data_IF_129404110560
#
_entry.id   IF_129404110560
#
_cell.length_a   1.000
_cell.length_b   1.000
_cell.length_c   1.000
_cell.angle_alpha   90.00
_cell.angle_beta   90.00
_cell.angle_gamma   90.00
#
_symmetry.space_group_name_H-M   'P 1'
#
loop_
_entity.id
_entity.type
_entity.pdbx_description
1 polymer ?
#
# COMPACT_ATOMS: atom_id res chain seq x y z
N UNK A 1 2.50 -5.01 -4.90
CA UNK A 1 3.05 -4.61 -5.92
C UNK A 1 1.80 -4.73 -6.84
N UNK A 2 1.89 -3.89 -8.09
CA UNK A 2 0.83 -3.73 -8.83
C UNK A 2 1.72 -3.93 -10.47
N UNK A 3 0.99 -4.81 -11.53
CA UNK A 3 1.48 -5.12 -12.49
C UNK A 3 0.22 -4.79 -13.74
N UNK A 4 0.68 -4.04 -13.97
CA UNK A 4 -0.73 -3.37 -14.54
C UNK A 4 -1.35 -4.19 -16.52
N UNK A 5 0.06 -4.65 -17.04
CA UNK A 5 0.06 -5.15 -18.05
C UNK A 5 0.11 -6.27 -18.10
N UNK A 6 0.72 -7.09 -16.93
CA UNK A 6 0.60 -8.33 -16.78
C UNK A 6 1.90 -8.78 -17.89
N UNK A 7 2.92 -7.88 -18.26
CA UNK A 7 4.16 -8.36 -18.17
C UNK A 7 5.42 -9.31 -17.14
N UNK A 8 4.98 -9.32 -15.80
CA UNK A 8 5.06 -9.67 -14.75
C UNK A 8 6.52 -9.05 -14.39
N UNK A 9 6.86 -7.53 -14.43
CA UNK A 9 7.24 -6.35 -14.30
C UNK A 9 6.15 -5.28 -13.84
N UNK A 10 6.77 -5.20 -11.96
CA UNK A 10 5.97 -4.39 -11.49
C UNK A 10 6.07 -3.04 -11.95
N UNK A 11 4.75 -2.19 -12.20
CA UNK A 11 5.18 -1.02 -12.57
C UNK A 11 4.42 0.13 -11.33
N UNK A 12 4.01 -0.67 -10.45
CA UNK A 12 4.03 0.51 -9.43
C UNK A 12 4.31 -0.49 -7.92
N UNK A 13 4.57 0.14 -6.67
CA UNK A 13 4.76 -0.64 -5.45
C UNK A 13 4.01 0.41 -4.39
N UNK A 14 2.89 -0.21 -3.83
CA UNK A 14 2.38 0.13 -2.98
C UNK A 14 2.75 -0.16 -1.49
N UNK A 15 3.05 0.24 -0.62
CA UNK A 15 3.45 -0.06 0.77
C UNK A 15 2.78 0.76 1.69
N UNK A 16 3.06 0.23 2.81
CA UNK A 16 2.81 1.00 4.52
C UNK A 16 4.15 0.79 4.85
N UNK A 17 4.49 1.95 6.09
CA UNK A 17 5.88 1.94 6.50
C UNK A 17 5.29 2.59 8.04
N UNK A 18 5.84 2.28 8.94
CA UNK A 18 5.93 2.33 10.30
C UNK A 18 7.30 2.43 10.63
N UNK A 19 6.97 3.66 11.12
CA UNK A 19 8.94 4.06 11.35
C UNK A 19 8.36 5.15 13.50
N UNK A 20 9.33 4.43 13.80
CA UNK A 20 9.99 4.94 14.84
C UNK A 20 11.49 5.20 15.02
N UNK A 21 11.09 6.88 15.65
CA UNK A 21 12.66 7.46 15.49
C UNK A 21 12.66 8.45 16.55
N UNK A 22 14.17 8.65 17.27
CA UNK A 22 14.50 9.95 18.23
C UNK A 22 15.85 10.73 17.68
N UNK A 23 14.97 12.21 17.78
CA UNK A 23 15.89 13.04 17.17
C UNK A 23 16.23 13.87 17.96
N UNK A 24 17.27 15.16 17.84
CA UNK A 24 17.14 16.28 18.80
C UNK A 24 17.24 17.43 18.07
N UNK A 25 16.27 18.42 18.91
CA UNK A 25 15.97 19.48 17.99
C UNK A 25 15.88 20.62 19.62
N UNK A 26 17.15 21.86 19.39
CA UNK A 26 17.48 22.76 19.96
C UNK A 26 18.09 21.67 21.47
N UNK A 27 18.90 20.93 21.50
CA UNK A 27 18.64 20.32 22.62
C UNK A 27 18.28 19.12 23.18
N UNK A 28 16.88 19.08 23.17
CA UNK A 28 15.75 18.08 23.52
C UNK A 28 15.59 16.75 22.29
N UNK A 29 15.48 15.90 23.04
CA UNK A 29 14.92 14.71 22.34
C UNK A 29 13.66 14.53 22.05
N UNK A 30 13.59 14.15 20.48
CA UNK A 30 12.09 14.24 20.16
C UNK A 30 11.94 13.08 19.46
N UNK A 31 10.70 12.26 20.23
CA UNK A 31 10.52 10.99 19.53
C UNK A 31 9.19 11.35 18.43
N UNK A 32 9.40 10.66 17.24
CA UNK A 32 8.50 10.64 16.24
C UNK A 32 8.21 9.08 15.83
N UNK A 33 7.16 8.66 15.78
CA UNK A 33 6.18 8.14 15.39
C UNK A 33 5.59 8.20 13.82
N UNK A 34 5.99 7.64 12.65
CA UNK A 34 5.35 8.12 11.40
C UNK A 34 5.06 6.62 11.01
N UNK A 35 3.97 6.87 10.63
CA UNK A 35 2.85 6.18 9.56
C UNK A 35 2.72 6.45 8.71
N UNK A 36 2.76 5.27 7.24
CA UNK A 36 1.98 6.03 6.26
C UNK A 36 1.96 4.71 5.02
N UNK A 37 0.98 5.02 3.85
CA UNK A 37 0.96 4.73 2.74
C UNK A 37 1.69 5.49 1.85
N UNK A 38 2.24 4.57 1.04
CA UNK A 38 3.01 5.27 -0.15
C UNK A 38 3.11 4.57 -1.51
N UNK A 39 3.05 5.02 -2.37
CA UNK A 39 3.30 4.51 -4.12
C UNK A 39 4.83 4.81 -4.66
N UNK A 40 5.48 3.89 -5.09
CA UNK A 40 6.68 4.03 -5.75
C UNK A 40 6.63 3.65 -7.10
N UNK A 41 6.37 4.24 -8.31
CA UNK A 41 6.65 4.22 -9.70
C UNK A 41 7.66 3.54 -10.01
N UNK A 42 7.31 2.50 -11.29
CA UNK A 42 8.76 2.58 -11.47
C UNK A 42 9.40 2.80 -12.56
N UNK A 43 10.42 2.85 -12.88
CA UNK A 43 11.31 3.73 -14.10
C UNK A 43 10.69 4.01 -15.45
N UNK A 44 10.59 5.26 -15.48
CA UNK A 44 9.41 5.53 -16.43
C UNK A 44 7.89 5.82 -16.25
N UNK A 45 7.61 5.31 -15.39
CA UNK A 45 6.70 5.71 -14.85
C UNK A 45 5.92 6.80 -13.54
N UNK A 46 4.73 7.04 -13.54
CA UNK A 46 4.10 7.90 -12.67
C UNK A 46 2.74 7.91 -12.75
N UNK A 47 2.67 8.66 -11.54
CA UNK A 47 1.38 8.78 -10.90
C UNK A 47 0.94 10.22 -11.10
N UNK A 48 -0.13 10.64 -11.33
CA UNK A 48 -1.38 11.93 -11.24
C UNK A 48 -0.93 12.53 -9.99
N UNK A 49 -0.30 13.72 -9.80
CA UNK A 49 -0.18 14.39 -8.43
C UNK A 49 0.63 15.97 -9.10
N UNK A 50 0.48 16.68 -8.22
CA UNK A 50 1.49 17.94 -8.41
C UNK A 50 2.45 18.32 -6.92
N UNK A 51 3.51 18.56 -7.56
CA UNK A 51 4.57 19.50 -6.69
C UNK A 51 3.97 20.57 -5.90
N UNK A 52 3.76 20.36 -4.74
CA UNK A 52 3.65 21.61 -3.74
C UNK A 52 5.12 22.40 -2.75
N UNK A 53 5.22 23.25 -2.66
CA UNK A 53 6.31 24.06 -1.93
C UNK A 53 5.87 24.07 -1.03
N UNK A 54 6.00 23.62 0.30
CA UNK A 54 5.99 24.35 1.73
C UNK A 54 6.30 25.29 2.13
N UNK A 55 5.46 26.18 3.04
CA UNK A 55 6.32 27.47 3.75
C UNK A 55 7.68 27.32 4.41
N UNK A 56 8.13 26.24 4.12
CA UNK A 56 10.02 25.61 4.66
C UNK A 56 10.73 25.68 3.55
N UNK A 57 9.92 26.25 2.22
CA UNK A 57 11.40 25.41 0.83
C UNK A 57 10.92 23.65 0.80
N UNK A 58 10.48 23.17 1.47
CA UNK A 58 10.57 21.58 1.40
C UNK A 58 9.40 21.54 -0.16
N UNK A 59 9.43 20.94 -1.32
CA UNK A 59 8.32 20.32 -1.74
C UNK A 59 8.24 18.72 -1.60
N UNK A 60 7.19 19.04 -1.10
CA UNK A 60 5.96 17.65 -1.24
C UNK A 60 5.61 17.46 -2.56
N UNK A 61 5.63 16.32 -2.79
CA UNK A 61 4.78 15.43 -3.92
C UNK A 61 3.11 15.11 -3.58
N UNK A 62 1.92 15.58 -3.65
CA UNK A 62 0.88 15.30 -3.10
C UNK A 62 0.42 14.74 -4.27
N UNK A 63 -0.50 13.74 -4.42
CA UNK A 63 -1.03 12.75 -5.02
C UNK A 63 -1.95 13.44 -5.33
N UNK A 64 -3.05 13.28 -6.38
CA UNK A 64 -4.38 13.37 -6.25
C UNK A 64 -5.30 12.89 -6.35
N UNK A 65 -6.20 12.61 -5.83
CA UNK A 65 -7.68 11.72 -5.29
C UNK A 65 -8.44 12.16 -6.96
N UNK A 66 -7.98 11.76 -7.67
CA UNK A 66 -9.02 11.64 -8.69
C UNK A 66 -10.78 11.39 -8.44
N UNK A 67 -11.73 11.98 -9.24
CA UNK A 67 -12.83 12.19 -8.71
C UNK A 67 -13.72 10.91 -9.88
N UNK A 68 -14.36 9.92 -9.37
CA UNK A 68 -14.96 8.89 -10.06
C UNK A 68 -15.49 9.73 -11.09
N UNK A 69 -15.27 9.47 -12.44
CA UNK A 69 -15.35 9.75 -13.99
C UNK A 69 -15.17 11.28 -14.43
N UNK A 70 -13.70 10.98 -13.46
CA UNK A 70 -12.61 12.02 -14.26
C UNK A 70 -12.01 11.63 -14.89
N UNK A 71 -11.59 12.57 -16.50
CA UNK A 71 -10.70 12.02 -17.39
C UNK A 71 -9.07 11.21 -16.84
N UNK A 72 -8.43 10.54 -16.64
CA UNK A 72 -7.22 10.54 -16.62
C UNK A 72 -6.32 10.98 -18.09
N UNK A 73 -5.39 11.31 -18.02
CA UNK A 73 -4.88 11.25 -20.05
C UNK A 73 -3.51 12.27 -19.43
N UNK A 74 -3.02 13.08 -20.91
CA UNK A 74 -2.04 13.59 -21.06
C UNK A 74 -2.11 15.02 -20.34
N UNK A 75 -3.17 15.39 -19.43
CA UNK A 75 -3.47 16.59 -19.95
C UNK A 75 -3.45 17.00 -18.13
N UNK A 76 -3.22 15.54 -17.40
CA UNK A 76 -3.08 15.61 -15.40
C UNK A 76 -1.66 16.17 -15.60
N UNK A 77 -1.36 16.38 -14.47
CA UNK A 77 0.29 16.55 -13.67
C UNK A 77 0.74 15.35 -13.15
N UNK A 78 2.20 14.70 -13.79
CA UNK A 78 2.23 13.87 -13.12
C UNK A 78 3.88 13.52 -12.79
N UNK A 79 3.87 12.80 -11.55
CA UNK A 79 4.96 12.68 -10.74
C UNK A 79 5.85 11.45 -10.79
N UNK A 80 6.99 11.15 -10.99
CA UNK A 80 7.54 9.84 -10.94
C UNK A 80 8.18 9.43 -9.62
N UNK A 81 8.21 10.51 -8.58
CA UNK A 81 9.00 10.21 -7.47
C UNK A 81 7.95 9.57 -6.60
N UNK A 82 8.64 9.21 -4.98
CA UNK A 82 7.63 8.09 -4.32
C UNK A 82 6.68 9.14 -4.01
N UNK A 83 5.35 8.81 -3.65
CA UNK A 83 4.45 10.09 -3.20
C UNK A 83 3.64 9.11 -1.88
N UNK A 84 3.17 10.03 -0.72
CA UNK A 84 2.28 10.08 0.06
C UNK A 84 0.51 9.68 -0.41
N UNK A 85 0.11 8.48 -0.04
CA UNK A 85 -1.30 8.59 -0.09
C UNK A 85 -2.22 8.77 1.06
N UNK A 86 -1.07 8.53 1.88
CA UNK A 86 -1.49 9.26 3.31
C UNK A 86 -0.20 9.17 4.62
N UNK A 87 -0.43 9.93 5.51
CA UNK A 87 0.81 10.60 6.69
C UNK A 87 0.69 10.18 7.70
N UNK A 88 0.34 9.83 8.87
CA UNK A 88 0.63 10.19 10.49
C UNK A 88 1.42 10.08 10.94
N UNK A 89 2.03 11.21 11.92
CA UNK A 89 3.12 11.41 12.43
C UNK A 89 2.21 11.99 13.68
N UNK A 90 3.01 11.09 14.84
CA UNK A 90 3.09 11.33 16.24
C UNK A 90 4.53 12.13 16.95
N UNK A 91 4.65 13.30 16.97
CA UNK A 91 5.52 13.36 17.77
C UNK A 91 5.79 14.27 19.54
N UNK A 92 6.65 13.62 20.43
CA UNK A 92 6.32 13.97 21.49
C UNK A 92 7.88 15.03 22.02
N UNK A 93 7.78 15.43 22.77
CA UNK A 93 8.93 16.45 23.18
C UNK A 93 8.70 15.90 24.85
N UNK A 94 9.22 14.99 25.54
CA UNK A 94 8.76 14.58 26.96
C UNK A 94 8.85 15.54 27.87
N UNK A 95 8.15 15.76 28.71
CA UNK A 95 7.56 16.91 29.58
C UNK A 95 7.60 18.59 29.21
N UNK A 96 6.87 17.82 28.22
CA UNK A 96 6.81 20.01 27.42
C UNK A 96 5.40 19.46 26.21
N UNK A 97 5.62 18.52 25.32
CA UNK A 97 4.22 19.03 24.48
C UNK A 97 4.48 17.25 23.69
N UNK A 98 3.10 16.86 23.35
CA UNK A 98 3.09 15.95 22.12
C UNK A 98 2.03 16.59 21.27
N UNK A 99 2.01 16.49 19.98
CA UNK A 99 1.00 16.79 18.98
C UNK A 99 0.84 15.26 17.85
N UNK A 100 0.21 15.48 17.31
CA UNK A 100 -0.11 14.79 15.50
C UNK A 100 -0.42 15.23 14.53
N UNK A 101 0.35 15.04 13.91
CA UNK A 101 0.08 15.81 12.09
C UNK A 101 -0.46 14.52 11.32
N UNK A 102 -1.36 14.78 10.40
CA UNK A 102 -2.03 14.02 9.54
C UNK A 102 -2.47 14.86 8.39
N UNK A 103 -1.47 14.26 6.71
CA UNK A 103 -2.02 14.77 5.62
C UNK A 103 -1.96 13.32 4.56
N UNK A 104 -2.34 14.06 3.80
CA UNK A 104 -2.45 13.01 2.64
C UNK A 104 -4.17 12.75 2.01
N UNK A 105 -4.32 12.42 0.39
CA UNK A 105 -5.50 13.02 -0.17
C UNK A 105 -6.28 11.28 0.43
N UNK A 106 -5.73 10.42 0.70
CA UNK A 106 -6.31 9.17 0.78
C UNK A 106 -6.63 8.55 2.41
N UNK A 107 -5.82 9.49 3.19
CA UNK A 107 -6.49 8.93 4.86
C UNK A 107 -7.56 8.81 4.94
N UNK A 108 -8.12 8.07 5.70
CA UNK A 108 -9.62 7.35 5.79
C UNK A 108 -10.24 7.44 4.90
N UNK A 109 -10.12 6.93 3.47
CA UNK A 109 -10.78 7.19 3.04
C UNK A 109 -10.48 6.33 1.35
N UNK A 110 -11.41 5.57 0.49
CA UNK A 110 -11.37 5.47 -0.98
C UNK A 110 -10.96 6.15 -1.42
N UNK A 111 -10.46 5.88 -2.56
CA UNK A 111 -10.41 6.67 -4.39
C UNK A 111 -9.33 6.90 -5.07
N UNK A 112 -9.43 6.97 -6.04
CA UNK A 112 -8.59 6.90 -7.17
C UNK A 112 -6.97 7.41 -7.71
N UNK A 113 -6.16 6.25 -7.76
CA UNK A 113 -4.79 7.13 -8.50
C UNK A 113 -4.96 7.29 -9.71
N UNK A 114 -4.35 8.31 -10.52
CA UNK A 114 -4.41 8.46 -12.30
C UNK A 114 -3.11 7.72 -12.33
N UNK A 115 -2.80 6.64 -13.24
CA UNK A 115 -1.73 6.31 -13.47
C UNK A 115 -1.38 6.36 -14.95
N UNK A 116 0.32 6.59 -15.11
CA UNK A 116 0.71 6.90 -16.34
C UNK A 116 2.06 6.05 -16.20
N UNK A 117 1.97 4.99 -17.37
CA UNK A 117 2.85 4.11 -17.39
C UNK A 117 3.45 3.51 -18.71
N UNK A 118 5.02 3.04 -19.04
CA UNK A 118 5.13 2.49 -20.51
C UNK A 118 5.30 1.32 -20.40
N UNK A 119 4.23 0.81 -21.83
CA UNK A 119 4.29 -0.89 -22.04
C UNK A 119 4.26 -0.82 -23.93
N UNK A 120 5.54 -1.89 -23.60
CA UNK A 120 6.14 -1.66 -25.07
C UNK A 120 6.54 -0.49 -25.80
N UNK A 121 7.13 0.34 -25.30
CA UNK A 121 7.70 1.34 -25.32
C UNK A 121 6.51 2.80 -25.76
N UNK A 122 5.30 2.26 -25.55
CA UNK A 122 4.15 3.36 -25.94
C UNK A 122 3.99 3.80 -24.21
N UNK A 123 3.48 4.89 -24.64
CA UNK A 123 2.60 5.46 -22.84
C UNK A 123 1.33 5.29 -22.97
N UNK A 124 0.68 4.80 -21.76
CA UNK A 124 -0.43 4.40 -21.47
C UNK A 124 -1.44 4.85 -19.73
N UNK A 125 -2.50 5.21 -19.87
CA UNK A 125 -2.77 5.80 -19.24
C UNK A 125 -4.13 4.60 -18.47
N UNK A 126 -3.76 4.88 -16.96
CA UNK A 126 -4.98 3.64 -15.88
C UNK A 126 -5.21 4.61 -14.68
N UNK A 127 -5.94 3.92 -13.99
CA UNK A 127 -6.00 4.10 -12.61
C UNK A 127 -6.24 2.71 -11.82
N UNK A 128 -5.79 2.92 -10.27
CA UNK A 128 -5.62 2.30 -9.36
C UNK A 128 -6.54 2.80 -8.91
N UNK A 129 -7.78 2.15 -8.11
CA UNK A 129 -8.16 2.60 -6.46
C UNK A 129 -8.20 1.85 -5.00
N UNK A 130 -7.61 2.62 -4.97
CA UNK A 130 -7.13 2.49 -3.22
C UNK A 130 -7.57 2.79 -2.02
N UNK A 131 -7.82 1.84 -0.68
CA UNK A 131 -8.36 2.64 0.46
C UNK A 131 -6.97 2.58 0.93
N UNK A 132 -6.96 3.92 2.18
CA UNK A 132 -6.13 3.88 3.09
C UNK A 132 -6.59 4.19 4.48
N UNK A 133 -6.06 3.41 5.47
CA UNK A 133 -6.70 3.81 7.09
C UNK A 133 -6.25 4.95 7.39
N UNK A 134 -7.26 5.78 8.37
CA UNK A 134 -7.54 6.98 8.96
C UNK A 134 -5.85 7.26 9.51
N UNK A 135 -5.38 6.25 10.07
CA UNK A 135 -4.21 6.05 11.25
C UNK A 135 -2.82 6.16 10.20
N UNK A 136 -2.97 5.65 8.65
CA UNK A 136 -2.22 5.34 7.74
C UNK A 136 -1.60 3.71 7.77
N UNK A 137 -2.13 3.00 8.68
CA UNK A 137 -1.34 2.01 8.95
C UNK A 137 -1.85 0.41 7.52
N UNK A 138 -2.88 1.17 7.47
CA UNK A 138 -3.47 0.14 6.21
C UNK A 138 -4.15 1.03 4.51
N UNK A 139 -3.27 -0.03 4.07
CA UNK A 139 -3.77 0.15 2.64
C UNK A 139 -3.92 -1.03 1.44
N UNK A 140 -5.23 -0.98 0.93
CA UNK A 140 -5.21 -1.89 0.26
C UNK A 140 -6.11 -1.41 -1.23
N UNK A 141 -5.32 -2.00 -2.41
CA UNK A 141 -6.09 -1.98 -3.67
C UNK A 141 -6.85 -2.73 -3.49
N UNK A 142 -7.99 -1.69 -4.27
CA UNK A 142 -9.46 -2.62 -4.60
C UNK A 142 -9.67 -3.34 -5.77
N UNK A 143 -9.18 -2.54 -6.95
CA UNK A 143 -9.32 -2.41 -8.36
C UNK A 143 -8.87 -1.67 -8.89
N UNK A 144 -8.22 -2.11 -10.24
CA UNK A 144 -7.28 -1.30 -11.18
C UNK A 144 -8.18 -1.41 -12.49
N UNK A 145 -7.30 0.03 -13.88
CA UNK A 145 -7.67 -0.53 -14.97
C UNK A 145 -6.54 0.43 -16.17
N UNK A 146 -6.40 0.27 -17.17
CA UNK A 146 -5.77 1.25 -18.47
C UNK A 146 -6.58 1.05 -19.33
N UNK A 147 -6.17 2.14 -20.37
CA UNK A 147 -6.42 1.87 -22.00
C UNK A 147 -5.41 1.30 -22.46
N UNK A 148 -5.50 -0.22 -23.53
CA UNK A 148 -4.73 -0.83 -24.06
C UNK A 148 -4.08 0.17 -25.52
N UNK A 149 -5.06 1.33 -26.17
CA UNK A 149 -4.61 1.95 -26.76
C UNK A 149 -3.55 2.84 -26.25
N UNK A 150 -2.30 3.21 -26.98
CA UNK A 150 -1.38 4.09 -26.82
C UNK A 150 -1.86 5.75 -26.34
N UNK A 151 -1.76 6.56 -25.44
CA UNK A 151 -1.93 7.41 -25.53
C UNK A 151 -3.12 8.15 -25.32
N UNK A 152 -4.56 6.88 -25.13
CA UNK A 152 -5.46 7.25 -24.78
C UNK A 152 -6.06 7.87 -23.44
N UNK A 153 -6.72 8.32 -23.31
CA UNK A 153 -7.34 8.95 -22.18
C UNK A 153 -7.97 7.51 -21.36
N UNK A 154 -8.06 7.52 -19.72
CA UNK A 154 -8.89 6.44 -19.39
C UNK A 154 -10.29 7.31 -18.11
N UNK A 155 -11.55 7.07 -18.50
CA UNK A 155 -11.95 7.53 -17.10
C UNK A 155 -12.18 7.19 -15.75
N UNK A 156 -11.74 7.51 -14.99
CA UNK A 156 -11.78 7.11 -13.48
C UNK A 156 -12.83 6.05 -12.81
N UNK A 157 -12.74 4.77 -12.85
CA UNK A 157 -13.53 3.84 -12.78
C UNK A 157 -14.17 3.17 -14.02
N UNK A 158 -13.81 3.45 -14.98
CA UNK A 158 -14.41 2.71 -16.26
C UNK A 158 -13.67 1.84 -16.37
N UNK A 159 -13.40 0.76 -17.16
CA UNK A 159 -13.26 -0.72 -17.51
C UNK A 159 -11.83 -0.63 -18.32
N UNK A 160 -11.57 0.57 -19.11
CA UNK A 160 -10.75 0.94 -20.23
C UNK A 160 -10.53 -0.62 -21.33
N UNK A 161 -9.73 -0.75 -22.12
CA UNK A 161 -9.14 -1.70 -23.42
C UNK A 161 -8.42 -2.18 -22.76
N UNK A 162 -7.62 -2.56 -21.65
CA UNK A 162 -6.75 -3.43 -21.22
C UNK A 162 -7.13 -4.35 -20.33
N UNK A 163 -6.31 -4.98 -20.08
CA UNK A 163 -6.72 -6.17 -18.78
C UNK A 163 -7.32 -5.13 -17.59
N UNK A 164 -8.25 -5.85 -17.44
CA UNK A 164 -8.97 -5.26 -16.08
C UNK A 164 -8.43 -6.26 -14.55
N UNK A 165 -7.88 -5.76 -13.51
CA UNK A 165 -7.45 -6.57 -12.66
C UNK A 165 -8.62 -5.88 -11.71
N UNK A 166 -10.09 -6.82 -11.19
CA UNK A 166 -10.67 -6.36 -10.37
C UNK A 166 -9.97 -7.55 -9.40
N UNK A 167 -9.73 -6.82 -8.64
CA UNK A 167 -9.52 -7.91 -6.94
C UNK A 167 -11.08 -8.33 -6.97
N UNK A 168 -11.41 -9.24 -7.26
CA UNK A 168 -12.60 -9.91 -7.27
C UNK A 168 -12.34 -10.39 -5.73
N UNK A 169 -12.12 -10.03 -4.78
CA UNK A 169 -12.05 -10.75 -3.54
C UNK A 169 -12.51 -9.64 -2.51
N UNK A 170 -13.24 -9.81 -1.73
CA UNK A 170 -13.45 -9.13 -0.72
C UNK A 170 -11.63 -10.43 0.34
N UNK A 171 -10.82 -10.35 -0.56
CA UNK A 171 -9.81 -11.71 -0.09
C UNK A 171 -8.68 -10.87 0.19
N UNK A 172 -8.95 -9.75 1.38
CA UNK A 172 -7.83 -8.70 2.11
C UNK A 172 -7.07 -9.51 2.67
N UNK A 173 -6.27 -9.68 2.42
CA UNK A 173 -4.71 -10.03 3.55
C UNK A 173 -3.60 -9.26 3.06
N UNK A 174 -3.46 -8.61 4.92
CA UNK A 174 -2.70 -8.15 5.21
C UNK A 174 -2.00 -8.71 6.11
N UNK A 175 -0.17 -8.78 6.22
CA UNK A 175 0.74 -9.17 7.09
C UNK A 175 1.35 -8.31 7.44
N UNK A 176 2.11 -7.79 8.45
CA UNK A 176 3.00 -7.09 9.10
C UNK A 176 3.66 -7.55 10.08
N UNK A 177 4.76 -7.24 9.86
CA UNK A 177 5.62 -8.16 10.65
C UNK A 177 6.52 -6.84 11.57
N UNK A 178 5.72 -6.98 13.44
CA UNK A 178 5.98 -6.44 14.25
C UNK A 178 7.15 -6.90 14.87
N UNK A 179 7.63 -6.16 16.42
CA UNK A 179 8.74 -6.53 17.05
C UNK A 179 9.15 -7.85 17.64
N UNK A 180 7.91 -8.73 18.26
CA UNK A 180 7.51 -9.91 19.01
C UNK A 180 6.84 -10.52 17.94
N UNK A 181 5.82 -10.22 16.79
CA UNK A 181 4.42 -10.51 16.76
C UNK A 181 4.33 -10.50 15.23
N UNK A 182 3.67 -11.47 14.28
CA UNK A 182 3.13 -11.02 12.71
C UNK A 182 1.97 -10.81 12.75
N UNK A 183 1.42 -9.81 12.38
CA UNK A 183 -0.14 -9.30 12.69
C UNK A 183 -0.44 -9.79 11.45
N UNK A 184 -2.01 -10.49 11.16
CA UNK A 184 -2.64 -10.95 10.13
C UNK A 184 -3.75 -10.14 10.29
N UNK A 185 -4.36 -9.52 8.80
CA UNK A 185 -5.48 -9.28 9.12
C UNK A 185 -6.41 -9.23 7.86
N UNK A 186 -7.62 -10.12 7.76
CA UNK A 186 -8.06 -10.74 6.63
C UNK A 186 -9.21 -10.34 6.56
N UNK A 187 -10.11 -10.30 5.43
CA UNK A 187 -11.30 -10.27 5.44
C UNK A 187 -12.67 -11.50 6.09
N UNK A 188 -13.47 -11.33 5.96
CA UNK A 188 -14.82 -11.73 6.97
C UNK A 188 -14.80 -13.32 6.32
N UNK A 189 -14.51 -13.42 4.55
CA UNK A 189 -14.22 -14.70 3.72
C UNK A 189 -13.19 -15.11 4.17
N UNK A 190 -12.62 -15.17 4.94
CA UNK A 190 -11.42 -15.75 5.59
C UNK A 190 -11.39 -16.77 6.77
N UNK A 191 -12.67 -16.28 7.12
CA UNK A 191 -13.32 -17.14 9.18
C UNK A 191 -13.19 -18.54 8.38
N UNK A 192 -12.62 -19.16 9.47
CA UNK A 192 -12.70 -20.70 9.43
C UNK A 192 -11.25 -21.21 8.38
N UNK A 193 -11.08 -19.99 8.01
CA UNK A 193 -9.81 -20.49 7.27
C UNK A 193 -8.71 -20.98 7.64
N UNK A 194 -7.65 -22.28 7.58
CA UNK A 194 -6.36 -22.61 8.08
C UNK A 194 -5.15 -21.40 7.54
N UNK A 195 -4.51 -21.31 8.61
CA UNK A 195 -3.09 -20.18 8.52
C UNK A 195 -2.14 -21.38 8.75
N UNK A 196 -1.01 -20.97 8.11
CA UNK A 196 0.27 -22.16 8.22
C UNK A 196 1.17 -21.42 7.53
N UNK A 197 2.31 -21.67 9.02
CA UNK A 197 3.46 -20.84 9.22
C UNK A 197 4.63 -22.38 8.68
N UNK A 198 5.64 -21.92 7.56
CA UNK A 198 6.23 -23.13 7.38
C UNK A 198 7.84 -22.61 7.05
N UNK A 199 8.47 -23.32 7.31
CA UNK A 199 10.05 -22.69 7.32
C UNK A 199 10.20 -23.22 5.78
N UNK A 200 11.59 -23.02 5.00
CA UNK A 200 11.79 -22.80 3.27
C UNK A 200 12.22 -24.42 3.67
N UNK A 201 12.74 -25.01 4.81
CA UNK A 201 12.93 -26.65 4.94
C UNK A 201 11.63 -27.43 4.79
N UNK A 202 10.50 -26.66 4.60
CA UNK A 202 9.45 -27.51 4.68
C UNK A 202 8.71 -27.60 6.05
N UNK A 203 9.32 -27.72 7.49
CA UNK A 203 9.11 -27.93 8.72
C UNK A 203 7.87 -26.63 8.93
N UNK A 204 6.53 -27.23 9.44
CA UNK A 204 5.82 -26.88 10.28
C UNK A 204 6.14 -26.12 11.17
N UNK A 205 5.38 -24.75 11.36
CA UNK A 205 5.84 -23.51 12.60
C UNK A 205 5.15 -23.81 13.60
N UNK A 206 3.58 -23.07 12.39
CA UNK A 206 2.28 -23.25 13.05
C UNK A 206 1.40 -23.58 12.29
N UNK A 207 0.30 -23.72 12.86
CA UNK A 207 -1.05 -24.03 12.15
C UNK A 207 -2.22 -23.92 12.88
N UNK A 208 -3.15 -22.91 12.58
CA UNK A 208 -3.58 -22.62 13.44
C UNK A 208 -5.70 -22.37 12.58
N UNK A 209 -6.49 -22.32 12.59
CA UNK A 209 -7.68 -21.61 12.28
C UNK A 209 -7.85 -20.39 12.49
N UNK A 210 -8.14 -19.63 11.62
CA UNK A 210 -8.83 -17.99 11.87
C UNK A 210 -10.04 -17.83 12.41
N UNK A 211 -9.86 -17.09 13.37
CA UNK A 211 -11.06 -16.31 14.09
C UNK A 211 -11.24 -14.98 14.07
N UNK A 212 -12.20 -14.42 12.99
CA UNK A 212 -11.92 -13.12 12.73
C UNK A 212 -10.96 -12.83 11.84
N UNK A 213 -11.24 -11.00 11.56
CA UNK A 213 -10.54 -10.57 10.81
C UNK A 213 -9.06 -10.35 11.16
N UNK A 214 -8.51 -10.42 12.32
CA UNK A 214 -6.91 -10.09 12.50
C UNK A 214 -6.62 -11.59 13.57
N UNK A 215 -5.84 -11.42 13.52
CA UNK A 215 -4.80 -12.82 13.74
C UNK A 215 -3.62 -12.51 14.39
N UNK A 216 -2.85 -12.51 15.52
CA UNK A 216 -1.55 -13.07 15.83
C UNK A 216 -0.79 -14.00 16.19
N UNK A 217 0.06 -13.88 15.45
CA UNK A 217 1.37 -15.20 15.55
C UNK A 217 2.29 -14.65 16.29
N UNK A 218 2.38 -14.95 17.65
CA UNK A 218 3.45 -14.71 18.59
C UNK A 218 4.79 -15.42 17.90
N UNK A 219 6.44 -14.45 18.45
CA UNK A 219 7.16 -14.37 17.63
C UNK A 219 8.43 -14.98 18.54
N UNK A 220 8.27 -15.04 19.56
CA UNK A 220 9.45 -15.07 20.69
C UNK A 220 10.28 -16.12 21.09
N UNK A 221 9.28 -17.39 20.17
CA UNK A 221 10.16 -18.65 20.21
C UNK A 221 10.58 -19.47 18.92
N UNK A 222 10.12 -18.12 17.60
CA UNK A 222 10.09 -18.61 16.27
C UNK A 222 11.76 -17.84 15.97
N UNK A 223 13.20 -18.66 15.14
CA UNK A 223 14.17 -18.36 14.78
C UNK A 223 14.13 -17.42 13.93
N UNK A 224 14.71 -16.56 13.86
CA UNK A 224 15.04 -15.69 12.07
C UNK A 224 15.70 -16.61 11.16
N UNK A 225 14.61 -15.82 10.19
CA UNK A 225 14.31 -16.76 8.80
C UNK A 225 13.54 -16.47 7.68
N UNK A 226 13.73 -16.50 6.68
CA UNK A 226 12.57 -16.99 6.01
C UNK A 226 11.44 -18.12 5.75
N UNK A 227 10.54 -17.52 5.98
CA UNK A 227 8.97 -18.51 6.15
C UNK A 227 8.09 -18.16 5.15
N UNK A 228 7.37 -19.03 4.57
CA UNK A 228 5.85 -19.31 3.87
C UNK A 228 4.87 -19.24 4.48
N UNK A 229 4.13 -18.42 4.63
CA UNK A 229 2.89 -17.93 5.47
C UNK A 229 1.86 -18.38 4.55
N UNK A 230 0.95 -19.58 4.70
CA UNK A 230 -0.07 -19.98 3.83
C UNK A 230 -1.74 -19.63 4.32
N UNK A 231 -2.46 -18.87 4.13
CA UNK A 231 -3.76 -19.28 4.39
C UNK A 231 -4.56 -19.40 3.21
N UNK A 232 -5.18 -20.90 3.65
CA UNK A 232 -6.05 -22.08 3.01
C UNK A 232 -7.25 -21.74 3.33
N UNK A 233 -8.56 -21.75 2.47
CA UNK A 233 -10.08 -21.25 2.71
C UNK A 233 -10.78 -22.16 1.44
N UNK A 234 -11.61 -22.78 1.48
CA UNK A 234 -12.48 -23.53 0.50
C UNK A 234 -11.92 -23.38 -0.60
N UNK A 235 -12.20 -22.06 -0.89
CA UNK A 235 -12.04 -21.56 -2.76
C UNK A 235 -10.56 -20.98 -2.26
N UNK A 236 -9.87 -20.63 -1.60
CA UNK A 236 -8.95 -19.28 -1.81
C UNK A 236 -7.16 -20.15 -1.09
N UNK A 237 -6.53 -19.66 -2.11
CA UNK A 237 -5.27 -19.94 -1.70
C UNK A 237 -4.22 -19.03 -1.77
N UNK A 238 -3.89 -18.33 -0.22
CA UNK A 238 -2.51 -16.60 -0.20
C UNK A 238 -1.22 -17.60 -0.13
N UNK A 239 -0.43 -16.72 -0.32
CA UNK A 239 0.90 -17.28 -0.18
C UNK A 239 1.80 -15.83 0.07
N UNK A 240 2.17 -15.68 1.26
CA UNK A 240 3.33 -14.56 1.53
C UNK A 240 4.53 -15.53 1.97
N UNK A 241 5.90 -14.64 1.30
CA UNK A 241 7.12 -15.10 1.30
C UNK A 241 7.92 -14.02 2.46
N UNK A 242 8.34 -13.82 3.95
CA UNK A 242 8.52 -12.96 4.77
C UNK A 242 10.02 -13.77 5.32
N UNK A 243 10.91 -12.52 5.58
CA UNK A 243 11.96 -12.18 6.80
C UNK A 243 11.54 -12.03 8.35
#
# INVERSE_FOLDING_TARGET
VLDLNGDLQPDYIFLTNDTAFVTNYAGLPISVDLKGAIIYPASGNSYAGSTSVTSMGSSTFNIDNIPQGSSIGSANNWSSSSGALGLVAEIVIPGLYSTSYSTGPFLGTTGFVGLKFNAGGNTHFGWVRVEVGADGEFLSIKDYAFDATPNTPIVAGETGSGPVGISENNDFVNVQNLHNSIRIETADSYNDAVLSLVSISGQLIVNQQLNGTITLINTDEIASGVYVLTINSDNNLWLYFGT
#
